data_IF_262675010920
#
_entry.id   IF_262675010920
#
_cell.length_a   1.000
_cell.length_b   1.000
_cell.length_c   1.000
_cell.angle_alpha   90.00
_cell.angle_beta   90.00
_cell.angle_gamma   90.00
#
_symmetry.space_group_name_H-M   'P 1'
#
loop_
_entity.id
_entity.type
_entity.pdbx_description
1 polymer ?
#
# COMPACT_ATOMS: atom_id res chain seq x y z
N UNK A 1 -8.56 -18.51 13.96
CA UNK A 1 -8.37 -19.03 12.76
C UNK A 1 -7.15 -19.01 12.38
N UNK A 2 -6.27 -20.27 11.93
CA UNK A 2 -5.14 -20.72 11.63
C UNK A 2 -4.19 -19.71 11.00
N UNK A 3 -4.48 -18.50 10.31
CA UNK A 3 -3.75 -17.32 9.86
C UNK A 3 -3.05 -16.51 10.96
N UNK A 4 -3.96 -16.70 11.97
CA UNK A 4 -3.69 -15.86 12.92
C UNK A 4 -2.73 -16.52 14.26
N UNK A 5 -2.32 -17.61 14.11
CA UNK A 5 -1.42 -18.62 15.32
C UNK A 5 -0.38 -17.71 15.02
N UNK A 6 0.87 -18.40 16.32
CA UNK A 6 1.96 -17.84 16.39
C UNK A 6 2.70 -18.76 15.51
N UNK A 7 2.61 -19.63 14.42
CA UNK A 7 3.12 -20.13 13.68
C UNK A 7 2.38 -20.79 12.30
N UNK A 8 1.95 -20.01 11.76
CA UNK A 8 1.00 -20.08 10.45
C UNK A 8 1.36 -21.12 9.46
N UNK A 9 2.76 -20.93 9.22
CA UNK A 9 3.31 -21.43 7.81
C UNK A 9 3.84 -23.24 8.44
N UNK A 10 3.80 -23.42 9.96
CA UNK A 10 4.12 -24.91 10.45
C UNK A 10 2.27 -25.73 10.57
N UNK A 11 1.48 -24.87 11.01
CA UNK A 11 0.20 -25.50 10.64
C UNK A 11 -0.42 -25.50 9.44
N UNK A 12 0.30 -24.62 8.67
CA UNK A 12 -0.12 -24.79 7.22
C UNK A 12 0.18 -26.22 6.16
N UNK A 13 1.48 -26.13 6.38
CA UNK A 13 2.55 -27.64 6.47
C UNK A 13 1.47 -28.72 7.00
N UNK A 14 0.84 -29.00 8.17
CA UNK A 14 0.62 -30.10 8.99
C UNK A 14 -0.68 -30.34 7.40
N UNK A 15 -1.77 -29.12 7.76
CA UNK A 15 -2.69 -29.45 7.25
C UNK A 15 -2.35 -29.78 6.04
N UNK A 16 -1.49 -29.65 4.71
CA UNK A 16 -0.94 -29.86 3.60
C UNK A 16 -0.98 -31.29 3.55
N UNK A 17 0.16 -32.03 4.62
CA UNK A 17 0.48 -33.35 4.17
C UNK A 17 -0.82 -34.48 4.95
N UNK A 18 -1.43 -33.99 5.63
CA UNK A 18 -2.78 -34.94 6.30
C UNK A 18 -3.94 -34.88 4.81
N UNK A 19 -4.22 -33.25 4.38
CA UNK A 19 -5.56 -33.54 3.73
C UNK A 19 -5.32 -32.36 2.56
N UNK A 20 -4.37 -31.92 2.21
CA UNK A 20 -4.05 -30.71 1.14
C UNK A 20 -5.23 -29.64 1.29
N UNK A 21 -5.42 -28.85 0.10
CA UNK A 21 -6.44 -27.61 0.40
C UNK A 21 -7.77 -27.38 -0.36
N UNK A 22 -8.12 -28.64 -1.10
CA UNK A 22 -8.96 -29.37 -2.08
C UNK A 22 -10.01 -28.89 -1.25
N UNK A 23 -10.31 -28.83 0.19
CA UNK A 23 -11.32 -28.27 0.88
C UNK A 23 -11.81 -27.11 1.23
N UNK A 24 -10.76 -26.16 0.93
CA UNK A 24 -10.74 -24.69 0.66
C UNK A 24 -11.75 -24.45 -0.95
N UNK A 25 -11.14 -24.64 -1.54
CA UNK A 25 -11.39 -24.85 -3.11
C UNK A 25 -10.47 -26.09 -3.99
N UNK A 26 -11.25 -26.67 -4.89
CA UNK A 26 -10.80 -27.93 -5.98
C UNK A 26 -9.28 -27.21 -6.62
N UNK A 27 -9.16 -26.65 -6.98
CA UNK A 27 -7.85 -25.70 -7.91
C UNK A 27 -7.09 -25.10 -6.58
N UNK A 28 -6.89 -25.48 -5.47
CA UNK A 28 -5.99 -24.81 -4.92
C UNK A 28 -5.36 -25.81 -4.53
N UNK A 29 -3.80 -25.57 -4.72
CA UNK A 29 -2.29 -26.37 -4.31
C UNK A 29 -2.04 -25.63 -4.20
N UNK A 30 -0.88 -25.70 -2.85
CA UNK A 30 0.11 -24.81 -2.35
C UNK A 30 1.45 -25.72 -2.55
N UNK A 31 2.19 -25.78 -3.38
CA UNK A 31 3.75 -25.56 -3.80
C UNK A 31 4.32 -25.25 -2.93
N UNK A 32 6.23 -25.65 -3.48
CA UNK A 32 7.10 -25.68 -2.36
C UNK A 32 7.33 -23.88 -2.66
N UNK A 33 7.13 -23.02 -3.84
CA UNK A 33 7.39 -21.86 -3.75
C UNK A 33 6.37 -21.05 -3.14
N UNK A 34 4.96 -20.86 -3.20
CA UNK A 34 3.80 -20.38 -2.29
C UNK A 34 4.45 -20.93 -0.86
N UNK A 35 4.95 -21.78 -0.08
CA UNK A 35 5.27 -22.41 0.92
C UNK A 35 6.79 -21.55 1.58
N UNK A 36 7.48 -20.71 0.03
CA UNK A 36 8.54 -20.24 0.34
C UNK A 36 8.13 -18.60 0.86
N UNK A 37 7.10 -18.48 -0.28
CA UNK A 37 6.48 -16.80 0.07
C UNK A 37 5.89 -16.42 1.59
N UNK A 38 5.11 -17.83 1.80
CA UNK A 38 4.47 -17.36 3.36
C UNK A 38 5.49 -17.39 4.31
N UNK A 39 6.37 -18.40 3.80
CA UNK A 39 7.51 -18.10 5.46
C UNK A 39 7.98 -16.40 4.90
N UNK A 40 8.62 -15.63 3.91
CA UNK A 40 8.89 -14.26 4.09
C UNK A 40 8.12 -13.18 4.64
N UNK A 41 6.48 -13.74 4.48
CA UNK A 41 5.73 -13.16 5.44
C UNK A 41 6.25 -12.57 6.38
N UNK A 42 6.75 -13.43 7.30
CA UNK A 42 6.89 -13.20 8.77
C UNK A 42 8.15 -12.01 8.71
N UNK A 43 8.69 -12.34 8.22
CA UNK A 43 10.19 -11.59 7.85
C UNK A 43 9.39 -10.09 7.21
N UNK A 44 8.88 -10.02 5.88
CA UNK A 44 8.26 -8.48 6.43
C UNK A 44 7.74 -7.87 7.10
N UNK A 45 6.75 -8.41 7.90
CA UNK A 45 5.69 -8.22 8.50
C UNK A 45 6.57 -7.63 9.88
N UNK A 46 7.93 -8.28 10.20
CA UNK A 46 8.63 -7.56 11.43
C UNK A 46 9.31 -6.53 11.16
N UNK A 47 9.94 -6.52 9.97
CA UNK A 47 10.71 -5.04 8.98
C UNK A 47 9.70 -4.04 8.78
N UNK A 48 8.46 -4.67 8.70
CA UNK A 48 7.38 -3.28 8.43
C UNK A 48 6.96 -2.98 10.14
N UNK A 49 6.88 -3.87 11.09
CA UNK A 49 6.77 -3.41 12.33
C UNK A 49 8.01 -2.01 13.29
N UNK A 50 8.80 -3.00 12.54
CA UNK A 50 10.23 -2.10 13.20
C UNK A 50 10.34 -0.87 12.50
N UNK A 51 9.95 -1.01 11.27
CA UNK A 51 10.00 0.70 10.74
C UNK A 51 9.44 1.33 10.75
N UNK A 52 8.08 0.81 10.72
CA UNK A 52 7.00 2.18 10.65
C UNK A 52 5.35 1.75 11.59
N UNK A 53 5.30 0.87 12.05
CA UNK A 53 4.29 0.88 13.54
C UNK A 53 4.04 1.58 14.30
N UNK A 54 5.16 2.27 15.06
CA UNK A 54 5.06 3.52 15.67
C UNK A 54 4.46 4.66 15.22
N UNK A 55 4.34 5.13 13.88
CA UNK A 55 3.78 5.96 13.22
C UNK A 55 3.09 6.11 11.93
N UNK A 56 2.12 4.65 12.03
CA UNK A 56 1.15 4.56 11.43
C UNK A 56 -0.40 4.45 12.02
N UNK A 57 -1.32 4.71 11.63
CA UNK A 57 -2.47 4.34 12.25
C UNK A 57 -3.32 3.73 11.61
N UNK A 58 -3.01 3.44 10.93
CA UNK A 58 -3.63 2.16 9.82
C UNK A 58 -2.91 0.27 10.22
N UNK A 59 -3.39 -0.31 11.04
CA UNK A 59 -3.10 -1.65 11.59
C UNK A 59 -3.09 -2.58 10.79
N UNK A 60 -2.12 -2.82 9.93
CA UNK A 60 -1.34 -3.83 8.82
C UNK A 60 -2.25 -5.33 9.63
N UNK A 61 -3.27 -6.03 9.03
CA UNK A 61 -3.44 -7.09 9.60
C UNK A 61 -2.44 -8.63 8.77
N UNK A 62 -2.03 -9.10 9.61
CA UNK A 62 -0.56 -9.99 9.28
C UNK A 62 -1.71 -11.10 8.46
N UNK A 63 -2.40 -11.52 9.31
CA UNK A 63 -3.16 -13.05 8.82
C UNK A 63 -3.88 -12.53 6.97
N UNK A 64 -3.98 -10.89 7.12
CA UNK A 64 -4.59 -11.37 5.52
C UNK A 64 -3.64 -11.25 4.58
N UNK A 65 -1.98 -11.09 4.83
CA UNK A 65 -1.00 -11.18 4.23
C UNK A 65 -0.62 -12.56 4.08
N UNK A 66 -0.76 -13.68 4.81
CA UNK A 66 -0.97 -15.14 4.78
C UNK A 66 -1.95 -15.72 3.54
N UNK A 67 -3.43 -15.03 3.86
CA UNK A 67 -4.68 -15.19 2.94
C UNK A 67 -4.30 -14.84 1.52
N UNK A 68 -3.68 -13.72 1.56
CA UNK A 68 -3.46 -13.43 -0.19
C UNK A 68 -2.36 -14.50 -0.58
N UNK A 69 -1.16 -14.70 -0.42
CA UNK A 69 -0.29 -15.98 -1.05
C UNK A 69 -0.88 -16.74 -0.35
N UNK A 70 -1.67 -17.46 0.07
CA UNK A 70 -2.28 -18.32 0.03
C UNK A 70 -3.03 -18.89 -0.58
N UNK A 71 -3.95 -17.78 -1.58
CA UNK A 71 -5.40 -17.91 -2.43
C UNK A 71 -4.56 -17.47 -3.58
N UNK A 72 -3.26 -17.32 -3.36
CA UNK A 72 -2.83 -16.34 -5.14
C UNK A 72 -2.89 -17.55 -6.09
N UNK A 73 -3.05 -18.63 -6.33
CA UNK A 73 -3.11 -19.58 -7.42
C UNK A 73 -4.66 -19.62 -8.06
N UNK A 74 -5.51 -19.44 -7.33
CA UNK A 74 -7.00 -18.64 -7.60
C UNK A 74 -6.84 -18.10 -8.68
N UNK A 75 -7.89 -17.75 -9.51
CA UNK A 75 -8.38 -17.04 -10.78
C UNK A 75 -9.16 -15.74 -9.29
N UNK A 76 -9.51 -14.53 -10.17
CA UNK A 76 -10.78 -13.91 -9.42
C UNK A 76 -11.78 -14.13 -9.53
N UNK A 77 -12.74 -15.04 -10.39
CA UNK A 77 -13.64 -15.98 -9.91
C UNK A 77 -13.69 -16.73 -9.14
N UNK A 78 -12.83 -17.54 -8.73
CA UNK A 78 -12.72 -18.42 -8.00
C UNK A 78 -12.20 -17.34 -6.29
N UNK A 79 -11.72 -16.74 -6.31
CA UNK A 79 -11.45 -15.99 -5.01
C UNK A 79 -12.63 -15.02 -4.44
N UNK A 80 -13.14 -14.82 -5.73
CA UNK A 80 -14.51 -14.23 -5.09
C UNK A 80 -15.65 -15.61 -4.42
N UNK A 81 -15.71 -16.44 -5.20
CA UNK A 81 -16.50 -17.36 -4.80
C UNK A 81 -15.78 -18.26 -3.80
N UNK A 82 -14.97 -18.77 -3.57
CA UNK A 82 -14.13 -19.25 -1.76
C UNK A 82 -14.51 -17.90 -0.77
N UNK A 83 -14.04 -16.51 -1.28
CA UNK A 83 -13.65 -15.82 0.15
C UNK A 83 -15.43 -15.57 0.51
N UNK A 84 -16.27 -15.56 -0.04
CA UNK A 84 -18.13 -15.15 0.17
C UNK A 84 -18.24 -16.77 0.76
N UNK A 85 -17.95 -17.90 0.37
CA UNK A 85 -18.22 -19.37 0.83
C UNK A 85 -17.49 -19.22 2.23
N UNK A 86 -16.49 -18.82 2.76
CA UNK A 86 -15.73 -18.50 3.83
C UNK A 86 -16.54 -17.39 4.56
N UNK A 87 -17.52 -16.63 3.93
CA UNK A 87 -18.28 -15.53 4.61
C UNK A 87 -17.37 -14.07 5.09
N UNK A 88 -15.98 -13.95 4.60
CA UNK A 88 -15.15 -12.89 4.46
C UNK A 88 -15.85 -11.71 5.00
N UNK A 89 -15.44 -10.71 5.39
CA UNK A 89 -15.64 -9.13 4.98
C UNK A 89 -15.59 -8.61 4.12
N UNK A 90 -16.21 -7.60 3.45
CA UNK A 90 -15.97 -6.72 2.21
C UNK A 90 -14.85 -6.47 2.01
N UNK A 91 -14.56 -5.94 2.60
CA UNK A 91 -13.41 -5.13 2.73
C UNK A 91 -12.32 -5.81 2.54
N UNK A 92 -12.10 -7.12 3.09
CA UNK A 92 -11.17 -8.26 3.00
C UNK A 92 -11.19 -8.62 1.78
N UNK A 93 -12.25 -9.00 1.30
CA UNK A 93 -12.32 -9.50 -0.48
C UNK A 93 -12.13 -8.97 -0.96
N UNK A 94 -12.28 -6.90 -0.82
CA UNK A 94 -11.13 -6.77 -1.92
C UNK A 94 -10.00 -6.53 -1.50
N UNK A 95 -9.23 -6.35 -0.73
CA UNK A 95 -7.53 -6.12 -0.52
C UNK A 95 -7.28 -7.33 -1.54
N UNK A 96 -7.84 -8.77 -1.30
CA UNK A 96 -7.32 -10.35 -2.06
C UNK A 96 -7.59 -9.75 -3.58
N UNK A 97 -8.85 -9.44 -3.63
CA UNK A 97 -8.92 -9.10 -5.06
C UNK A 97 -8.02 -8.04 -5.86
N UNK A 98 -7.88 -6.84 -5.02
CA UNK A 98 -6.98 -5.55 -5.62
C UNK A 98 -5.99 -6.15 -5.93
N UNK A 99 -5.50 -7.06 -5.13
CA UNK A 99 -3.76 -7.39 -4.93
C UNK A 99 -3.76 -8.25 -6.37
N UNK A 100 -5.01 -9.39 -6.94
CA UNK A 100 -4.54 -10.19 -8.10
C UNK A 100 -4.55 -9.49 -9.12
N UNK A 101 -5.70 -8.34 -9.41
CA UNK A 101 -6.22 -7.39 -10.56
C UNK A 101 -4.65 -6.63 -10.69
N UNK A 102 -4.61 -5.51 -9.85
CA UNK A 102 -3.64 -4.26 -9.58
C UNK A 102 -2.48 -4.45 -10.17
N UNK A 103 -1.78 -5.09 -9.10
CA UNK A 103 -0.55 -5.58 -8.86
C UNK A 103 0.28 -5.24 -10.61
N UNK A 104 -0.07 -6.08 -11.65
CA UNK A 104 0.81 -6.50 -12.56
C UNK A 104 0.50 -4.98 -13.09
N UNK A 105 -0.46 -3.69 -13.26
CA UNK A 105 -0.77 -2.66 -13.46
C UNK A 105 0.13 -1.48 -13.12
N UNK A 106 0.00 -1.68 -11.50
CA UNK A 106 0.75 -0.72 -10.86
C UNK A 106 2.52 -1.06 -10.90
N UNK A 107 2.95 -2.57 -11.03
CA UNK A 107 4.28 -2.33 -11.06
C UNK A 107 4.83 -1.98 -12.96
N UNK A 108 3.94 -2.04 -13.47
CA UNK A 108 4.38 -1.60 -15.36
C UNK A 108 3.92 -0.30 -14.75
N UNK A 109 3.33 1.16 -13.92
CA UNK A 109 3.57 2.50 -13.90
C UNK A 109 4.87 2.68 -13.34
N UNK A 110 5.03 1.86 -12.19
CA UNK A 110 6.26 2.49 -11.43
C UNK A 110 7.51 1.75 -11.89
N UNK A 111 7.67 0.86 -12.92
CA UNK A 111 8.81 0.74 -13.72
C UNK A 111 9.57 1.99 -14.56
N UNK A 112 7.75 2.96 -15.24
CA UNK A 112 8.35 4.15 -15.39
C UNK A 112 9.34 5.13 -14.43
N UNK A 113 10.24 6.15 -15.19
CA UNK A 113 10.79 6.91 -14.43
C UNK A 113 9.84 8.53 -14.20
N UNK A 114 8.98 7.96 -13.12
CA UNK A 114 8.31 8.94 -12.56
C UNK A 114 8.51 9.54 -10.85
N UNK A 115 7.68 10.97 -10.82
CA UNK A 115 8.21 11.72 -9.55
C UNK A 115 7.42 10.86 -8.66
N UNK A 116 8.21 11.15 -7.25
CA UNK A 116 7.76 10.71 -6.27
C UNK A 116 6.37 10.92 -5.97
N UNK A 117 5.65 12.09 -6.19
CA UNK A 117 4.40 12.15 -6.01
C UNK A 117 3.51 11.96 -6.88
N UNK A 118 4.14 10.76 -8.13
CA UNK A 118 3.40 10.04 -9.38
C UNK A 118 3.26 9.07 -8.79
N UNK A 119 4.29 7.95 -7.75
CA UNK A 119 4.45 6.99 -7.15
C UNK A 119 3.10 7.02 -5.87
N UNK A 120 3.38 8.12 -5.42
CA UNK A 120 2.38 8.30 -4.18
C UNK A 120 1.15 8.35 -4.52
N UNK A 121 0.63 9.16 -6.41
CA UNK A 121 -0.64 8.87 -6.28
C UNK A 121 -1.05 7.67 -6.51
N UNK A 122 -0.11 6.73 -7.27
CA UNK A 122 -0.42 5.59 -7.58
C UNK A 122 -0.85 3.91 -6.42
N UNK A 123 0.55 4.48 -5.27
CA UNK A 123 0.63 3.51 -4.23
C UNK A 123 -0.65 3.93 -3.30
N UNK A 124 -1.20 5.34 -2.98
CA UNK A 124 -1.79 6.04 -1.78
C UNK A 124 -2.81 4.97 -1.64
N UNK A 125 -4.05 5.00 -3.33
CA UNK A 125 -4.99 4.10 -2.95
C UNK A 125 -4.97 2.79 -2.86
N UNK A 126 -4.12 1.96 -2.61
CA UNK A 126 -3.87 0.74 -2.36
C UNK A 126 -3.92 0.70 -0.84
N UNK A 127 -4.47 -0.45 -0.49
CA UNK A 127 -3.82 -1.36 1.07
C UNK A 127 -2.70 -1.30 1.19
N UNK A 128 -2.44 -1.15 2.43
CA UNK A 128 -0.77 -1.58 3.22
C UNK A 128 -0.25 -3.50 3.14
N UNK A 129 -1.46 -3.54 2.89
CA UNK A 129 -1.53 -5.35 2.68
C UNK A 129 -0.71 -5.71 1.01
N UNK A 130 -1.72 -4.90 0.84
CA UNK A 130 -1.75 -4.79 -1.47
C UNK A 130 0.44 -4.47 -1.43
N UNK A 131 -0.02 -2.99 -1.19
CA UNK A 131 1.50 -2.78 -1.08
C UNK A 131 2.83 -3.81 -0.38
N UNK A 132 3.14 -3.78 0.91
CA UNK A 132 3.79 -5.00 1.49
C UNK A 132 3.72 -6.35 0.57
N UNK A 133 3.07 -6.68 -0.05
CA UNK A 133 3.28 -8.03 -0.45
C UNK A 133 3.07 -7.98 -1.79
N UNK A 134 3.39 -6.50 -2.84
CA UNK A 134 3.56 -6.02 -3.54
C UNK A 134 5.75 -5.81 -3.46
N UNK A 135 6.39 -5.30 -2.47
CA UNK A 135 7.33 -5.09 -1.80
C UNK A 135 8.14 -6.46 -2.12
N UNK A 136 7.36 -7.64 -0.97
CA UNK A 136 7.44 -9.22 -1.08
C UNK A 136 7.84 -9.86 -2.13
N UNK A 137 6.75 -9.26 -3.36
CA UNK A 137 7.36 -10.34 -4.61
C UNK A 137 7.86 -9.44 -5.77
N UNK A 138 8.63 -8.05 -5.60
CA UNK A 138 9.03 -7.61 -6.36
C UNK A 138 10.22 -7.99 -6.38
N UNK A 139 10.78 -7.70 -7.52
CA UNK A 139 12.06 -9.10 -8.25
C UNK A 139 13.14 -7.32 -8.35
N UNK A 140 12.87 -6.43 -9.00
CA UNK A 140 13.34 -5.15 -9.10
C UNK A 140 13.78 -4.61 -8.37
N UNK A 141 14.77 -4.20 -8.05
CA UNK A 141 15.67 -3.32 -7.24
C UNK A 141 14.98 -1.95 -7.32
N UNK A 142 14.57 -1.26 -8.16
CA UNK A 142 14.23 0.27 -8.31
C UNK A 142 12.80 -0.02 -7.80
N UNK A 143 11.35 -1.11 -8.33
CA UNK A 143 10.44 -0.89 -7.53
C UNK A 143 10.31 -1.12 -6.24
N UNK A 144 11.42 -2.49 -5.77
CA UNK A 144 11.44 -2.52 -4.08
C UNK A 144 11.50 -0.79 -3.46
N UNK A 145 12.79 -0.36 -4.10
CA UNK A 145 12.53 1.17 -3.65
C UNK A 145 12.45 2.21 -3.37
N UNK A 146 11.28 2.31 -4.85
CA UNK A 146 9.96 3.26 -5.02
C UNK A 146 9.36 2.61 -3.89
N UNK A 147 9.12 1.58 -3.62
CA UNK A 147 7.71 0.89 -2.67
C UNK A 147 8.28 1.10 -1.04
N UNK A 148 9.84 1.09 -0.80
CA UNK A 148 9.57 1.24 0.71
C UNK A 148 10.06 2.57 1.06
N UNK A 149 10.22 3.50 -0.11
CA UNK A 149 10.19 4.87 0.01
C UNK A 149 8.65 5.79 -0.08
N UNK A 150 7.78 5.04 -0.85
CA UNK A 150 6.77 5.28 -0.34
C UNK A 150 5.69 5.41 1.27
N UNK A 151 6.54 3.79 1.78
CA UNK A 151 6.25 3.28 2.90
C UNK A 151 7.01 4.91 3.58
N UNK A 152 7.73 4.52 3.62
CA UNK A 152 8.79 6.05 4.70
C UNK A 152 8.21 7.30 4.33
N UNK A 153 7.81 7.74 3.06
CA UNK A 153 7.36 9.27 3.08
C UNK A 153 5.95 9.07 4.03
N UNK A 154 5.18 8.10 3.31
CA UNK A 154 3.78 7.74 4.34
C UNK A 154 3.86 8.10 5.87
N UNK A 155 4.04 7.80 6.29
CA UNK A 155 5.05 7.73 7.96
C UNK A 155 4.90 8.92 8.20
N UNK A 156 5.40 9.97 8.34
CA UNK A 156 6.21 11.42 8.32
C UNK A 156 5.80 12.18 7.31
N UNK A 157 5.46 12.56 6.51
CA UNK A 157 5.58 13.48 5.10
C UNK A 157 4.30 14.22 5.50
N UNK A 158 4.27 15.61 5.99
CA UNK A 158 3.30 16.33 6.38
C UNK A 158 3.77 17.69 5.61
N UNK A 159 3.35 18.35 5.52
CA UNK A 159 3.46 20.12 4.67
C UNK A 159 2.90 20.69 6.20
N UNK A 160 3.89 22.05 6.20
CA UNK A 160 3.67 22.40 7.30
C UNK A 160 2.63 23.81 7.40
N UNK A 161 2.00 23.65 6.03
CA UNK A 161 1.36 24.92 6.06
C UNK A 161 -0.23 23.79 6.53
N UNK A 162 -1.37 24.59 7.33
CA UNK A 162 -2.45 24.20 7.72
C UNK A 162 -3.57 25.12 6.65
N UNK A 163 -4.76 24.80 6.84
CA UNK A 163 -5.90 25.78 6.42
C UNK A 163 -5.92 26.94 6.97
N UNK A 164 -5.62 27.01 8.27
CA UNK A 164 -5.99 28.45 8.78
C UNK A 164 -5.24 29.36 8.49
N UNK A 165 -3.68 28.54 8.14
CA UNK A 165 -2.39 29.65 7.68
C UNK A 165 -3.33 29.85 6.62
N UNK A 166 -3.57 28.90 5.79
CA UNK A 166 -4.00 29.91 4.14
C UNK A 166 -5.43 30.50 4.03
N UNK A 167 -5.81 30.99 5.03
CA UNK A 167 -6.76 31.81 5.72
C UNK A 167 -5.99 33.13 5.55
N UNK A 168 -5.19 32.96 6.82
CA UNK A 168 -4.30 34.02 7.66
C UNK A 168 -3.91 34.84 5.73
N UNK A 169 -3.24 33.85 5.02
CA UNK A 169 -2.96 34.61 3.74
C UNK A 169 -3.89 34.97 2.79
N UNK A 170 -5.27 34.88 3.41
CA UNK A 170 -6.31 35.78 2.82
C UNK A 170 -6.99 34.88 1.42
N UNK A 171 -6.89 33.38 1.94
CA UNK A 171 -7.07 32.56 0.77
C UNK A 171 -8.94 32.05 1.21
N UNK A 172 -10.19 32.21 0.06
CA UNK A 172 -10.97 31.94 1.02
C UNK A 172 -11.24 30.20 0.72
N UNK A 173 -11.67 29.86 1.69
CA UNK A 173 -12.28 28.51 2.06
C UNK A 173 -13.12 28.01 1.77
N UNK A 174 -12.27 26.69 0.30
CA UNK A 174 -13.35 26.11 -0.76
C UNK A 174 -12.39 25.12 -0.97
N UNK A 175 -13.26 24.62 -2.31
CA UNK A 175 -12.41 23.20 -3.12
C UNK A 175 -10.86 23.62 -3.33
N UNK A 176 -10.56 24.96 -3.43
CA UNK A 176 -9.28 25.46 -3.97
C UNK A 176 -8.58 24.79 -2.61
N UNK A 177 -8.80 24.92 -1.57
CA UNK A 177 -8.00 24.90 -0.30
C UNK A 177 -7.13 23.18 -0.51
N UNK A 178 -8.16 22.09 -0.77
CA UNK A 178 -8.07 20.92 -0.65
C UNK A 178 -7.15 20.40 -2.11
N UNK A 179 -6.92 21.45 -3.13
CA UNK A 179 -6.19 21.50 -3.89
C UNK A 179 -5.14 21.79 -3.66
N UNK A 180 -5.06 23.25 -3.21
CA UNK A 180 -3.67 23.81 -2.78
C UNK A 180 -2.59 22.88 -1.47
N UNK A 181 -3.30 22.06 -0.67
CA UNK A 181 -2.36 21.92 0.11
C UNK A 181 -1.91 20.22 -0.32
N UNK A 182 -2.66 19.60 -1.54
CA UNK A 182 -2.52 18.76 -2.20
C UNK A 182 -1.37 18.70 -3.31
N UNK A 183 -1.39 20.31 -3.81
CA UNK A 183 0.08 20.31 -4.65
C UNK A 183 1.30 20.37 -3.69
N UNK A 184 1.15 21.19 -2.62
CA UNK A 184 1.98 21.05 -1.76
C UNK A 184 2.66 19.75 -1.00
N UNK A 185 1.97 18.98 -0.61
CA UNK A 185 1.98 17.72 -0.51
C UNK A 185 2.94 17.35 -1.81
N UNK A 186 2.68 17.31 -3.44
CA UNK A 186 3.17 16.54 -4.35
C UNK A 186 4.13 17.26 -4.62
N UNK A 187 4.46 18.24 -4.37
CA UNK A 187 5.81 19.04 -4.43
C UNK A 187 6.90 18.51 -3.20
N UNK A 188 6.42 18.90 -1.83
CA UNK A 188 7.01 18.27 -0.68
C UNK A 188 7.34 16.55 -1.14
N UNK A 189 6.85 15.45 -1.35
CA UNK A 189 7.40 14.61 -2.15
C UNK A 189 8.12 14.50 -3.21
N UNK A 190 8.03 15.29 -3.91
CA UNK A 190 9.09 15.52 -5.43
C UNK A 190 10.43 16.03 -4.73
N UNK A 191 10.66 16.78 -3.00
CA UNK A 191 11.92 17.25 -3.03
C UNK A 191 11.84 19.14 -3.49
N UNK A 192 10.78 19.80 -3.95
CA UNK A 192 11.12 20.95 -3.97
C UNK A 192 10.89 22.01 -2.60
N UNK A 193 10.53 21.40 -1.46
CA UNK A 193 11.16 22.11 -0.52
C UNK A 193 11.50 21.01 0.62
N UNK A 194 12.01 21.90 1.68
CA UNK A 194 12.16 21.26 3.05
C UNK A 194 11.68 21.87 4.08
N UNK A 195 11.93 23.47 4.17
CA UNK A 195 11.54 23.73 5.46
C UNK A 195 9.88 24.69 5.31
N UNK A 196 9.71 25.28 6.20
CA UNK A 196 8.04 26.01 5.91
C UNK A 196 8.34 27.41 5.17
N UNK A 197 9.80 27.73 5.65
CA UNK A 197 9.91 29.25 4.98
C UNK A 197 10.16 28.85 2.91
N UNK A 198 10.45 27.78 2.72
CA UNK A 198 10.96 27.09 1.37
C UNK A 198 9.06 26.85 1.14
N UNK A 199 8.35 25.83 1.89
CA UNK A 199 6.80 25.75 1.61
C UNK A 199 6.25 27.34 1.28
N UNK A 200 6.35 28.14 1.98
CA UNK A 200 5.80 29.97 1.80
C UNK A 200 5.73 30.07 0.28
N UNK A 201 7.04 30.47 0.31
CA UNK A 201 7.73 30.85 -1.09
C UNK A 201 7.28 29.93 -2.61
N UNK A 202 7.05 28.66 -2.03
CA UNK A 202 6.66 27.78 -3.32
C UNK A 202 5.10 28.31 -3.62
N UNK A 203 4.63 28.38 -2.38
CA UNK A 203 3.20 28.58 -2.43
C UNK A 203 2.54 29.87 -3.02
N UNK A 204 3.41 30.92 -2.58
CA UNK A 204 3.53 32.88 -3.66
C UNK A 204 3.06 32.24 -4.61
N UNK A 205 5.07 31.83 -4.95
CA UNK A 205 5.46 32.05 -6.65
C UNK A 205 4.91 30.95 -7.58
N UNK A 206 4.39 30.00 -6.87
CA UNK A 206 4.71 28.69 -8.70
C UNK A 206 2.99 28.00 -8.04
N UNK A 207 2.19 28.12 -7.27
CA UNK A 207 0.43 27.88 -7.15
C UNK A 207 -0.16 28.99 -7.20
N UNK A 208 -0.02 30.03 -6.70
CA UNK A 208 -1.13 31.10 -6.22
C UNK A 208 -0.47 32.10 -7.40
N UNK A 209 0.57 32.27 -8.34
CA UNK A 209 0.93 32.99 -9.83
C UNK A 209 0.25 32.27 -10.83
N UNK A 210 -0.19 30.91 -10.87
CA UNK A 210 -0.71 30.38 -11.74
C UNK A 210 -2.35 30.56 -11.66
N UNK A 211 -2.65 30.82 -10.47
CA UNK A 211 -3.90 30.69 -10.36
C UNK A 211 -4.57 32.13 -10.59
N UNK A 212 -3.84 33.29 -10.88
CA UNK A 212 -3.83 34.71 -10.94
C UNK A 212 -4.04 34.75 -12.72
N UNK A 213 -3.01 33.96 -12.85
CA UNK A 213 -2.86 34.18 -14.51
C UNK A 213 -4.07 32.95 -15.09
N UNK A 214 -4.96 32.63 -14.69
CA UNK A 214 -6.25 32.07 -15.50
C UNK A 214 -7.22 32.62 -14.84
#
# INVERSE_FOLDING_TARGET
MILKEPSPVKSLRRIAKLRGFRFIHSSLNIDQKTFALLKRVDELYKWFAENFVHKHKHKVEKWLLYLIVLLENLSVPELKKTLHSFAFHKNDIQKVISFKKDTAKVISKLKKEIPASGIHKILFPLSYEVVLLMLLKAKDVQIKRKIQDFLRAYSGTQIHLRGDELKELGLRPGPDFKLILKELLDAKLDGKFSTKEEELVYLKNEILSKKLSR
#
